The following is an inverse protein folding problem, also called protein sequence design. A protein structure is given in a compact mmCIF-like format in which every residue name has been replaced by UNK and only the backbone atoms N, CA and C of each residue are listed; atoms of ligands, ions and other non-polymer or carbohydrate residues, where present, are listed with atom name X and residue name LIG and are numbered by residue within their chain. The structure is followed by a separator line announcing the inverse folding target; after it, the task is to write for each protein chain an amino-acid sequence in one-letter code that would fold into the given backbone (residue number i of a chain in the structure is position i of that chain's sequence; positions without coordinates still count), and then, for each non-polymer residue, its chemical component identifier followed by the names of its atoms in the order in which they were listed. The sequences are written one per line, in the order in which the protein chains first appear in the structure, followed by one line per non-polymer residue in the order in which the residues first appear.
data_IF_662570565925
#
_entry.id   IF_662570565925
#
_cell.length_a   1.000
_cell.length_b   1.000
_cell.length_c   1.000
_cell.angle_alpha   90.00
_cell.angle_beta   90.00
_cell.angle_gamma   90.00
#
_symmetry.space_group_name_H-M   'P 1'
#
loop_
_entity.id
_entity.type
_entity.pdbx_description
1 polymer ?
#
# COMPACT_ATOMS: atom_id res chain seq x y z
N UNK A 1 -7.73 25.95 3.72
CA UNK A 1 -7.05 26.30 4.74
C UNK A 1 -5.34 26.50 4.78
N UNK A 2 -4.68 27.47 4.98
CA UNK A 2 -4.00 28.17 5.23
C UNK A 2 -2.93 27.48 6.64
N UNK A 3 -2.49 26.64 6.84
CA UNK A 3 -1.50 26.38 7.74
C UNK A 3 -0.28 27.17 7.68
N UNK A 4 0.82 27.45 6.88
CA UNK A 4 2.35 28.31 7.17
C UNK A 4 2.06 29.31 6.10
N UNK A 5 1.08 29.38 5.42
CA UNK A 5 1.15 30.94 4.39
C UNK A 5 0.63 31.93 5.18
N UNK A 6 -0.16 32.52 6.17
CA UNK A 6 -1.03 32.95 6.98
C UNK A 6 0.83 33.76 7.60
N UNK A 7 1.59 32.84 8.32
CA UNK A 7 2.83 32.96 9.02
C UNK A 7 3.64 33.84 8.44
N UNK A 8 3.75 33.27 7.06
CA UNK A 8 4.53 33.49 6.07
C UNK A 8 4.70 35.07 5.83
N UNK A 9 3.43 35.41 5.54
CA UNK A 9 2.66 36.71 5.11
C UNK A 9 3.17 37.96 6.61
N UNK A 10 2.71 37.49 7.39
CA UNK A 10 2.29 38.37 8.58
C UNK A 10 4.10 38.86 9.15
N UNK A 11 5.28 37.65 8.76
CA UNK A 11 6.77 37.68 9.05
C UNK A 11 7.34 38.95 7.69
N UNK A 12 7.15 38.38 6.54
CA UNK A 12 7.27 38.87 5.43
C UNK A 12 6.66 40.54 5.06
N UNK A 13 5.64 40.73 5.59
CA UNK A 13 5.12 42.05 5.68
C UNK A 13 5.58 43.38 6.72
N UNK A 14 5.98 42.53 7.63
CA UNK A 14 6.91 42.73 9.06
C UNK A 14 7.67 43.16 8.83
N UNK A 15 8.99 42.48 7.80
CA UNK A 15 10.08 42.89 7.26
C UNK A 15 9.94 43.81 6.66
N UNK A 16 9.52 43.86 5.54
CA UNK A 16 8.82 44.85 4.52
C UNK A 16 8.73 46.74 5.02
N UNK A 17 7.88 46.31 6.31
CA UNK A 17 7.37 47.64 7.13
C UNK A 17 8.90 48.30 7.99
N UNK A 18 9.60 47.26 8.41
CA UNK A 18 11.14 47.72 8.83
C UNK A 18 11.50 48.13 8.10
N UNK A 19 11.64 47.78 6.69
CA UNK A 19 12.79 48.57 5.74
C UNK A 19 12.10 49.59 5.32
N UNK A 20 10.52 49.45 5.48
CA UNK A 20 10.19 50.84 4.81
C UNK A 20 9.99 51.74 5.65
N UNK A 21 10.24 51.36 7.32
CA UNK A 21 11.07 52.57 7.93
C UNK A 21 12.81 53.09 8.22
N UNK A 22 12.88 52.19 7.93
CA UNK A 22 14.79 52.88 7.94
C UNK A 22 14.54 53.42 6.00
N UNK A 23 14.20 53.17 5.60
CA UNK A 23 14.38 54.29 4.30
C UNK A 23 13.28 55.23 3.81
N UNK A 24 12.46 55.65 5.11
CA UNK A 24 11.91 56.87 4.57
C UNK A 24 11.27 56.31 3.42
N UNK A 25 10.80 54.79 3.21
CA UNK A 25 10.00 54.70 2.06
C UNK A 25 8.32 54.37 2.65
N UNK A 26 7.30 54.84 1.57
CA UNK A 26 5.95 54.61 1.87
C UNK A 26 5.39 53.25 2.61
N UNK A 27 5.01 53.27 3.80
CA UNK A 27 4.72 52.44 5.25
C UNK A 27 3.92 51.61 4.63
N UNK A 28 2.36 52.35 3.53
CA UNK A 28 1.62 51.15 3.03
C UNK A 28 2.07 50.02 1.98
N UNK A 29 3.54 50.04 1.58
CA UNK A 29 4.16 48.88 0.58
C UNK A 29 4.11 47.86 1.47
N UNK A 30 4.23 47.69 2.93
CA UNK A 30 4.01 46.43 3.39
C UNK A 30 2.63 46.31 4.05
N UNK A 31 1.57 46.93 3.79
CA UNK A 31 -0.07 46.48 3.70
C UNK A 31 -0.23 45.64 2.28
N UNK A 32 0.31 46.54 1.29
CA UNK A 32 0.03 45.77 -0.05
C UNK A 32 0.86 44.05 -0.22
N UNK A 33 1.79 44.29 0.49
CA UNK A 33 2.86 42.94 0.62
C UNK A 33 2.38 42.14 1.72
N UNK A 34 1.24 42.21 2.50
CA UNK A 34 0.28 41.62 3.31
C UNK A 34 -0.77 41.24 2.37
N UNK A 35 -1.51 41.84 1.77
CA UNK A 35 -2.43 41.80 0.80
C UNK A 35 -2.30 41.00 -0.14
N UNK A 36 -1.06 40.92 -0.84
CA UNK A 36 -0.53 40.51 -2.16
C UNK A 36 0.89 40.15 -2.32
N UNK A 37 1.61 39.20 -1.62
CA UNK A 37 2.73 39.18 -1.04
C UNK A 37 3.72 38.91 -2.44
N UNK A 38 2.42 38.11 -3.50
CA UNK A 38 3.30 38.32 -4.80
C UNK A 38 4.28 39.57 -5.29
N UNK A 39 3.56 40.44 -4.71
CA UNK A 39 4.26 41.76 -5.38
C UNK A 39 5.74 42.28 -4.64
N UNK A 40 5.91 41.20 -3.68
CA UNK A 40 7.29 41.56 -2.94
C UNK A 40 8.56 41.78 -3.62
N UNK A 41 8.93 41.14 -4.49
CA UNK A 41 9.46 41.21 -5.74
C UNK A 41 9.73 42.68 -6.35
N UNK A 42 8.43 43.46 -6.75
CA UNK A 42 9.03 44.59 -6.97
C UNK A 42 8.73 45.25 -5.96
N UNK A 43 8.86 45.21 -5.20
CA UNK A 43 8.83 46.29 -3.95
C UNK A 43 10.63 46.46 -3.22
N UNK A 44 11.11 45.14 -3.65
CA UNK A 44 12.67 44.47 -3.87
C UNK A 44 13.65 45.24 -4.39
N UNK A 45 12.72 44.94 -6.25
CA UNK A 45 13.46 45.92 -7.12
C UNK A 45 13.67 47.56 -7.30
N UNK A 46 12.68 47.92 -6.70
CA UNK A 46 12.03 49.44 -6.35
C UNK A 46 12.65 50.07 -5.10
N UNK A 47 12.93 49.76 -4.08
CA UNK A 47 13.68 49.91 -2.94
C UNK A 47 15.67 49.89 -3.07
N UNK A 48 16.16 50.17 -4.44
CA UNK A 48 17.24 50.62 -4.70
C UNK A 48 18.17 49.94 -4.23
N UNK A 49 18.63 48.79 -3.05
CA UNK A 49 19.82 48.36 -2.57
C UNK A 49 20.69 47.70 -3.86
N UNK A 50 21.76 47.54 -3.29
CA UNK A 50 22.71 46.62 -4.52
C UNK A 50 22.80 45.05 -3.98
N UNK A 51 22.03 44.51 -3.00
CA UNK A 51 21.96 43.22 -2.86
C UNK A 51 20.32 42.56 -3.63
N UNK A 52 19.91 43.25 -4.38
CA UNK A 52 18.20 43.17 -4.56
C UNK A 52 17.93 41.55 -5.31
N UNK A 53 19.05 40.97 -6.13
CA UNK A 53 19.57 39.80 -6.46
C UNK A 53 19.32 38.88 -5.02
N UNK A 54 20.06 38.82 -4.20
CA UNK A 54 19.78 38.10 -3.51
C UNK A 54 18.73 38.11 -2.54
N UNK A 55 17.98 39.25 -2.37
CA UNK A 55 16.95 39.19 -1.44
C UNK A 55 15.69 38.63 -2.20
N UNK A 56 15.79 38.88 -3.51
CA UNK A 56 14.82 38.25 -4.36
C UNK A 56 14.91 36.70 -4.78
N UNK A 57 16.21 36.21 -4.49
CA UNK A 57 16.51 34.94 -4.57
C UNK A 57 15.73 34.15 -3.00
N UNK A 58 16.15 34.66 -2.14
CA UNK A 58 15.48 34.45 -1.02
C UNK A 58 14.02 34.59 -0.83
N UNK A 59 13.66 35.27 -0.83
CA UNK A 59 11.71 35.17 -1.25
C UNK A 59 11.40 34.47 -2.28
N UNK A 60 12.03 33.82 -3.15
CA UNK A 60 11.81 32.64 -4.36
C UNK A 60 11.64 31.88 -3.43
N UNK A 61 12.55 30.97 -2.53
CA UNK A 61 12.95 30.32 -2.03
C UNK A 61 12.04 29.80 -0.97
N UNK A 62 11.90 31.14 -0.15
CA UNK A 62 11.04 30.64 1.03
C UNK A 62 9.44 30.89 0.72
N UNK A 63 8.96 31.61 -0.58
CA UNK A 63 7.80 31.31 -1.22
C UNK A 63 7.31 29.86 -1.67
N UNK A 64 8.71 29.28 -2.50
CA UNK A 64 8.68 27.87 -2.92
C UNK A 64 8.49 26.62 -1.37
N UNK A 65 9.16 26.86 -0.97
CA UNK A 65 8.99 26.04 0.75
C UNK A 65 7.00 26.16 0.88
N UNK A 66 7.24 27.52 1.01
CA UNK A 66 5.68 27.66 1.67
C UNK A 66 4.62 27.22 0.91
N UNK A 67 4.70 27.34 -0.37
CA UNK A 67 3.74 26.97 -1.14
C UNK A 67 3.92 25.45 -1.32
N UNK A 68 5.27 24.83 -1.48
CA UNK A 68 5.06 23.31 -1.71
C UNK A 68 4.78 22.89 -0.19
N UNK A 69 4.99 22.88 0.84
CA UNK A 69 4.50 22.80 2.06
C UNK A 69 3.13 22.97 2.48
N UNK A 70 2.94 23.86 2.38
CA UNK A 70 0.65 24.22 1.80
C UNK A 70 0.18 22.75 1.51
N UNK A 71 0.56 22.79 -0.07
CA UNK A 71 0.33 21.69 -0.50
C UNK A 71 0.36 20.05 0.13
N UNK A 72 1.35 19.92 0.11
CA UNK A 72 2.09 18.99 1.01
C UNK A 72 1.13 18.80 1.96
N UNK A 73 0.98 19.43 3.11
CA UNK A 73 -0.14 19.58 4.52
C UNK A 73 -1.32 19.52 4.10
N UNK A 74 -1.73 20.31 3.43
CA UNK A 74 -3.41 20.08 2.38
C UNK A 74 -3.43 18.80 1.70
N UNK A 75 -2.93 17.88 1.02
CA UNK A 75 -2.91 16.82 0.50
C UNK A 75 -3.03 15.69 1.74
N UNK A 76 -2.36 15.54 2.49
CA UNK A 76 -2.28 14.96 3.79
C UNK A 76 -3.13 15.03 4.56
N UNK A 77 -3.94 16.06 5.26
CA UNK A 77 -5.14 16.72 5.69
C UNK A 77 -5.90 15.86 4.80
N UNK A 78 -6.31 16.50 3.55
CA UNK A 78 -7.32 16.32 2.43
C UNK A 78 -7.48 14.17 2.32
N UNK A 79 -6.32 13.56 2.67
CA UNK A 79 -6.49 12.24 3.03
C UNK A 79 -7.33 11.93 4.01
N UNK A 80 -6.22 12.45 5.21
CA UNK A 80 -6.85 12.06 6.68
C UNK A 80 -8.44 12.22 6.86
N UNK A 81 -8.69 13.06 6.09
CA UNK A 81 -10.37 13.82 7.07
C UNK A 81 -11.14 13.03 6.07
N UNK A 82 -10.86 12.61 4.84
CA UNK A 82 -11.42 12.26 3.50
C UNK A 82 -13.20 11.88 4.00
N UNK A 83 -13.57 11.22 5.02
CA UNK A 83 -14.03 10.94 5.37
C UNK A 83 -15.20 11.34 7.08
N UNK A 84 -14.65 12.20 7.37
CA UNK A 84 -14.86 12.48 8.89
C UNK A 84 -15.93 13.21 8.61
N UNK A 85 -16.70 13.40 8.06
CA UNK A 85 -18.16 13.60 8.04
C UNK A 85 -19.42 12.76 8.33
N UNK A 86 -18.52 11.03 7.52
CA UNK A 86 -19.49 10.11 7.74
C UNK A 86 -19.53 9.76 9.15
N UNK A 87 -20.52 8.78 9.17
CA UNK A 87 -20.74 7.72 10.53
C UNK A 87 -19.21 7.41 10.88
N UNK A 88 -19.15 6.75 12.49
CA UNK A 88 -17.95 5.96 12.86
C UNK A 88 -17.96 4.80 12.31
N UNK A 89 -18.85 4.05 12.23
CA UNK A 89 -18.90 3.02 11.74
C UNK A 89 -18.78 2.49 9.92
N UNK A 90 -19.67 3.58 9.50
CA UNK A 90 -19.29 3.96 8.05
C UNK A 90 -17.48 4.04 7.61
N UNK A 91 -16.88 4.42 8.80
CA UNK A 91 -15.69 5.01 8.45
C UNK A 91 -14.39 3.81 9.03
N UNK A 92 -15.06 3.28 9.36
CA UNK A 92 -14.44 1.86 9.94
C UNK A 92 -14.79 0.93 8.93
N UNK A 93 -15.94 0.79 8.19
CA UNK A 93 -16.50 -0.26 7.16
C UNK A 93 -15.15 0.11 5.93
N UNK A 94 -15.19 1.55 5.37
CA UNK A 94 -14.44 2.07 4.52
C UNK A 94 -13.07 1.53 4.83
N UNK A 95 -12.67 2.01 6.44
CA UNK A 95 -11.19 1.35 6.59
C UNK A 95 -10.84 0.20 6.20
N UNK A 96 -11.76 -1.11 6.38
CA UNK A 96 -11.25 -2.50 6.55
C UNK A 96 -11.98 -2.84 5.44
N UNK A 97 -12.23 -2.15 4.86
CA UNK A 97 -12.62 -2.36 3.14
C UNK A 97 -11.53 -2.19 2.11
N UNK A 98 -10.56 -0.94 2.35
CA UNK A 98 -9.19 -0.66 1.68
C UNK A 98 -8.22 -1.37 2.32
N UNK A 99 -8.05 -1.90 3.39
CA UNK A 99 -6.80 -2.46 4.17
C UNK A 99 -7.44 -4.25 3.17
N UNK A 100 -8.50 -4.86 3.55
CA UNK A 100 -8.48 -6.07 2.61
C UNK A 100 -8.16 -5.50 1.31
N UNK A 101 -9.14 -4.66 0.25
CA UNK A 101 -8.63 -4.68 -1.23
C UNK A 101 -6.97 -4.66 -1.20
N UNK A 102 -6.06 -3.68 0.00
CA UNK A 102 -4.49 -3.81 -0.42
C UNK A 102 -4.02 -4.59 -0.24
N UNK A 103 -4.07 -5.33 1.16
CA UNK A 103 -3.79 -6.85 1.54
C UNK A 103 -3.93 -8.13 0.27
N UNK A 104 -4.74 -8.41 -0.03
CA UNK A 104 -5.69 -8.80 -1.42
C UNK A 104 -4.71 -8.85 -2.43
N UNK A 105 -4.73 -7.88 -3.13
CA UNK A 105 -3.65 -7.13 -4.15
C UNK A 105 -2.49 -7.09 -3.88
N UNK A 106 -2.02 -6.61 -2.92
CA UNK A 106 -0.53 -7.61 -2.09
C UNK A 106 -0.03 -8.76 -2.28
N UNK A 107 -0.98 -9.34 -1.31
CA UNK A 107 -0.90 -11.00 -1.44
C UNK A 107 -0.82 -11.46 -3.47
N UNK A 108 -1.57 -11.34 -4.26
CA UNK A 108 -1.98 -11.70 -5.46
C UNK A 108 -0.85 -11.46 -6.47
N UNK A 109 0.07 -10.03 -6.24
CA UNK A 109 1.01 -9.75 -6.71
C UNK A 109 2.42 -10.44 -6.18
N UNK A 110 2.32 -10.94 -5.13
CA UNK A 110 3.53 -11.86 -4.29
C UNK A 110 3.76 -13.02 -5.03
N UNK A 111 1.81 -13.44 -5.20
CA UNK A 111 1.81 -15.03 -6.01
C UNK A 111 2.37 -15.00 -7.08
N UNK A 112 2.11 -14.05 -8.04
CA UNK A 112 2.45 -14.15 -9.48
C UNK A 112 3.92 -13.64 -9.62
N UNK A 113 4.72 -13.32 -8.50
CA UNK A 113 6.31 -12.95 -8.41
C UNK A 113 6.89 -14.06 -7.81
N UNK A 114 6.31 -14.74 -7.00
CA UNK A 114 6.71 -16.44 -7.11
C UNK A 114 7.04 -16.94 -8.18
N UNK A 115 6.15 -17.31 -9.20
CA UNK A 115 5.61 -18.26 -10.10
C UNK A 115 6.75 -17.92 -11.10
N UNK A 116 6.65 -16.17 -11.46
CA UNK A 116 8.43 -15.81 -12.40
C UNK A 116 9.61 -16.36 -11.65
N UNK A 117 9.66 -16.19 -10.14
CA UNK A 117 11.12 -16.51 -9.74
C UNK A 117 11.10 -17.97 -10.11
N UNK A 118 10.34 -18.78 -9.53
CA UNK A 118 10.69 -20.38 -9.75
C UNK A 118 10.37 -20.98 -11.19
N UNK A 119 10.53 -20.15 -12.05
CA UNK A 119 10.80 -20.37 -13.84
C UNK A 119 12.32 -20.13 -13.68
N UNK A 120 13.08 -19.24 -13.09
CA UNK A 120 14.45 -19.22 -13.29
C UNK A 120 15.62 -20.06 -13.01
N UNK A 121 16.44 -20.34 -13.47
CA UNK A 121 17.36 -21.58 -13.21
C UNK A 121 18.32 -21.57 -11.31
N UNK A 122 17.56 -22.85 -11.07
CA UNK A 122 18.48 -23.77 -10.34
C UNK A 122 20.52 -22.99 -10.06
N UNK A 123 20.55 -21.90 -9.34
CA UNK A 123 21.50 -21.07 -8.62
C UNK A 123 21.31 -21.14 -7.31
N UNK A 124 22.63 -21.23 -6.17
CA UNK A 124 22.37 -21.02 -5.19
C UNK A 124 21.82 -19.72 -4.48
N UNK A 125 22.40 -18.69 -5.08
CA UNK A 125 22.10 -17.56 -4.59
C UNK A 125 20.25 -17.19 -5.31
N UNK A 126 19.84 -17.86 -6.50
CA UNK A 126 18.83 -18.41 -6.20
C UNK A 126 17.85 -18.53 -5.67
N UNK A 127 18.20 -20.36 -5.27
CA UNK A 127 17.61 -20.89 -4.03
C UNK A 127 17.66 -19.59 -2.24
N UNK A 128 18.85 -19.22 -2.55
CA UNK A 128 18.70 -18.30 -0.57
C UNK A 128 17.57 -16.68 -1.60
N UNK A 129 17.76 -16.38 -2.12
CA UNK A 129 16.54 -15.46 -2.75
C UNK A 129 15.28 -15.82 -2.87
N UNK A 130 14.83 -17.48 -3.71
CA UNK A 130 13.16 -17.67 -3.57
C UNK A 130 12.95 -17.97 -1.96
N UNK A 131 13.99 -18.27 -1.17
CA UNK A 131 13.74 -18.93 0.35
C UNK A 131 13.44 -17.57 1.20
N UNK A 132 13.85 -16.59 1.65
CA UNK A 132 13.74 -15.53 1.91
C UNK A 132 12.42 -14.96 1.12
N UNK A 133 12.10 -14.84 0.24
CA UNK A 133 10.98 -14.03 -0.60
C UNK A 133 9.54 -15.42 -0.26
N UNK A 134 9.58 -16.22 -0.39
CA UNK A 134 8.54 -17.21 0.44
C UNK A 134 8.13 -17.03 1.55
N UNK A 135 9.18 -16.43 2.46
CA UNK A 135 9.05 -15.86 4.09
C UNK A 135 8.40 -14.65 3.71
N UNK A 136 8.47 -13.47 3.23
CA UNK A 136 7.67 -12.41 2.69
C UNK A 136 6.50 -12.55 2.35
N UNK A 137 5.75 -13.70 1.18
CA UNK A 137 4.70 -14.02 1.02
C UNK A 137 3.91 -14.53 2.12
N UNK A 138 4.81 -15.26 2.89
CA UNK A 138 3.59 -15.95 4.30
C UNK A 138 3.36 -14.85 5.25
N UNK A 139 4.22 -13.43 5.27
CA UNK A 139 3.64 -12.34 6.25
C UNK A 139 2.62 -11.68 5.06
N UNK A 140 2.58 -11.93 3.46
CA UNK A 140 1.37 -11.17 3.27
C UNK A 140 -0.13 -12.08 3.30
N UNK A 141 0.57 -13.30 3.14
CA UNK A 141 -0.94 -14.41 3.58
C UNK A 141 -1.21 -14.04 5.27
N UNK A 142 -0.53 -13.57 5.79
CA UNK A 142 -1.08 -13.64 7.10
C UNK A 142 -1.46 -12.52 7.18
N UNK A 143 -1.08 -11.06 7.23
CA UNK A 143 -1.81 -10.00 7.10
C UNK A 143 -3.01 -9.81 6.29
N UNK A 144 -3.40 -10.54 5.22
CA UNK A 144 -4.27 -10.68 3.77
C UNK A 144 -5.53 -11.42 4.95
N UNK A 145 -5.09 -12.48 5.58
CA UNK A 145 -5.75 -13.56 6.88
C UNK A 145 -6.60 -12.31 7.97
N UNK A 146 -5.70 -11.73 8.22
CA UNK A 146 -6.00 -10.86 9.43
C UNK A 146 -7.26 -9.90 9.07
N UNK A 147 -6.79 -9.41 7.61
CA UNK A 147 -8.05 -8.13 7.18
C UNK A 147 -9.58 -8.98 7.10
N UNK A 148 -9.04 -10.31 6.02
CA UNK A 148 -10.71 -11.23 6.58
C UNK A 148 -11.44 -11.22 7.63
N UNK A 149 -10.18 -11.39 8.77
CA UNK A 149 -10.81 -12.37 9.70
C UNK A 149 -11.47 -10.45 10.52
N UNK A 150 -10.90 -9.60 10.49
CA UNK A 150 -11.73 -8.11 10.78
C UNK A 150 -12.47 -7.78 9.82
N UNK A 151 -12.58 -7.98 9.11
CA UNK A 151 -13.95 -7.74 8.06
C UNK A 151 -15.05 -8.32 8.54
N UNK A 152 -15.00 -9.97 8.46
CA UNK A 152 -16.19 -10.64 8.97
C UNK A 152 -16.38 -10.45 10.03
N UNK A 153 -15.67 -10.78 11.36
CA UNK A 153 -16.17 -10.01 12.68
C UNK A 153 -16.39 -8.79 12.48
N UNK A 154 -16.26 -7.62 12.12
CA UNK A 154 -17.14 -6.62 12.40
C UNK A 154 -18.46 -6.44 11.24
N UNK A 155 -18.24 -6.99 10.24
CA UNK A 155 -19.60 -7.51 9.54
C UNK A 155 -20.88 -8.26 10.12
N UNK A 156 -20.20 -9.49 11.11
CA UNK A 156 -21.32 -9.81 11.75
C UNK A 156 -21.19 -9.37 13.38
N UNK A 157 -21.02 -8.16 13.61
CA UNK A 157 -21.26 -7.11 14.38
C UNK A 157 -22.37 -6.57 14.15
N UNK A 158 -22.37 -5.87 13.13
CA UNK A 158 -23.34 -4.66 12.34
C UNK A 158 -23.82 -4.91 11.56
N UNK A 159 -24.79 -6.75 11.67
CA UNK A 159 -25.51 -7.15 10.51
C UNK A 159 -26.73 -6.13 10.66
N UNK A 160 -27.18 -5.88 11.50
CA UNK A 160 -28.80 -5.82 11.65
C UNK A 160 -28.71 -3.79 10.40
N UNK A 161 -27.64 -3.26 10.90
CA UNK A 161 -27.07 -2.08 11.08
C UNK A 161 -27.15 -1.80 9.02
N UNK A 162 -26.33 -3.08 8.55
CA UNK A 162 -25.79 -3.20 6.89
C UNK A 162 -27.36 -3.99 6.25
N UNK A 163 -28.12 -4.73 7.25
CA UNK A 163 -29.38 -4.52 6.40
C UNK A 163 -30.26 -3.58 6.27
N UNK A 164 -30.42 -2.87 7.46
CA UNK A 164 -31.45 -1.81 6.97
C UNK A 164 -31.40 -0.66 6.19
N UNK A 165 -29.52 -0.32 5.99
CA UNK A 165 -28.98 0.41 5.22
C UNK A 165 -28.82 -0.29 3.72
N UNK A 166 -29.52 -1.33 3.24
CA UNK A 166 -29.26 -1.68 1.69
C UNK A 166 -27.78 -1.88 1.53
N UNK A 167 -26.92 -2.57 2.61
CA UNK A 167 -25.51 -2.60 2.56
C UNK A 167 -25.31 -3.77 2.11
N UNK A 168 -25.84 -4.87 1.39
CA UNK A 168 -26.14 -6.08 1.43
C UNK A 168 -25.04 -6.88 1.03
N UNK A 169 -24.05 -6.33 0.18
CA UNK A 169 -22.79 -6.60 -0.84
C UNK A 169 -21.72 -6.76 0.80
N UNK A 170 -21.49 -5.98 1.33
CA UNK A 170 -20.88 -6.10 3.08
C UNK A 170 -20.91 -7.71 3.59
N UNK A 171 -22.14 -8.27 3.71
CA UNK A 171 -22.92 -9.50 4.24
C UNK A 171 -22.50 -10.25 3.32
N UNK A 172 -22.42 -9.74 1.71
CA UNK A 172 -21.20 -11.06 0.77
C UNK A 172 -20.12 -11.26 0.10
N UNK A 173 -19.26 -10.26 1.02
CA UNK A 173 -17.74 -9.92 1.28
C UNK A 173 -17.87 -11.57 2.43
N UNK A 174 -18.38 -11.18 3.04
CA UNK A 174 -18.25 -12.21 4.30
C UNK A 174 -19.24 -13.30 3.75
N UNK A 175 -20.00 -14.16 2.96
CA UNK A 175 -20.16 -14.82 2.72
C UNK A 175 -19.49 -15.75 1.98
N UNK A 176 -18.45 -14.76 1.24
CA UNK A 176 -17.66 -15.24 0.26
C UNK A 176 -16.07 -15.79 1.13
N UNK A 177 -15.46 -14.95 1.82
CA UNK A 177 -14.20 -15.64 2.66
C UNK A 177 -14.40 -16.60 3.39
N UNK A 178 -15.89 -16.72 4.22
CA UNK A 178 -16.60 -17.98 4.69
C UNK A 178 -17.01 -19.03 3.64
N UNK A 179 -16.90 -19.49 2.77
CA UNK A 179 -16.93 -20.55 1.73
C UNK A 179 -15.95 -21.43 1.78
N UNK A 180 -16.46 -22.95 1.80
CA UNK A 180 -15.33 -23.91 2.35
C UNK A 180 -14.21 -24.05 0.98
N UNK A 181 -14.76 -23.77 0.01
CA UNK A 181 -13.48 -23.53 -1.23
C UNK A 181 -12.40 -22.45 -0.65
N UNK A 182 -12.70 -21.00 -0.51
CA UNK A 182 -11.90 -20.15 -0.04
C UNK A 182 -11.09 -20.66 1.05
N UNK A 183 -11.89 -21.06 2.12
CA UNK A 183 -10.67 -21.43 3.66
C UNK A 183 -9.93 -22.65 2.82
N UNK A 184 -10.50 -23.33 2.08
CA UNK A 184 -9.65 -24.64 1.53
C UNK A 184 -8.53 -24.07 0.31
N UNK A 185 -8.43 -23.24 -0.32
CA UNK A 185 -7.29 -22.43 -1.03
C UNK A 185 -6.45 -21.83 0.03
N UNK A 186 -6.59 -21.36 1.25
CA UNK A 186 -5.92 -20.57 2.03
C UNK A 186 -4.83 -21.40 2.40
N UNK A 187 -5.31 -22.99 2.99
CA UNK A 187 -5.04 -24.28 3.43
C UNK A 187 -4.28 -24.72 2.96
N UNK A 188 -4.39 -24.58 0.96
CA UNK A 188 -3.98 -25.17 0.33
C UNK A 188 -2.42 -24.64 0.00
N UNK A 189 -2.75 -23.33 0.04
CA UNK A 189 -1.68 -22.24 -0.61
C UNK A 189 -0.39 -22.58 0.66
N UNK A 190 -0.64 -22.74 2.07
CA UNK A 190 -0.18 -22.30 3.04
C UNK A 190 0.83 -24.15 3.20
N UNK A 191 0.02 -25.07 2.87
CA UNK A 191 0.95 -26.38 2.62
C UNK A 191 1.77 -26.61 1.28
N UNK A 192 1.67 -25.32 0.06
CA UNK A 192 2.45 -25.39 -1.15
C UNK A 192 3.96 -24.61 -0.55
N UNK A 193 3.15 -23.82 0.15
CA UNK A 193 4.46 -22.98 0.57
C UNK A 193 5.57 -23.38 1.14
N UNK A 194 5.43 -24.26 2.06
CA UNK A 194 5.73 -25.15 3.01
C UNK A 194 7.11 -26.49 2.98
N UNK A 195 6.11 -27.01 1.95
CA UNK A 195 6.64 -28.18 0.95
C UNK A 195 7.95 -27.40 -0.36
N UNK A 196 7.38 -26.38 -0.37
CA UNK A 196 8.11 -25.54 -1.50
C UNK A 196 9.70 -24.68 -0.75
N UNK A 197 9.63 -24.49 0.25
CA UNK A 197 10.84 -23.96 0.96
C UNK A 197 11.34 -25.31 1.45
N UNK A 198 10.81 -26.15 2.23
CA UNK A 198 10.96 -27.45 2.93
C UNK A 198 12.08 -27.93 1.21
N UNK A 199 11.51 -28.09 0.47
CA UNK A 199 12.60 -28.48 -0.95
C UNK A 199 13.80 -27.76 -1.22
N UNK A 200 13.82 -26.10 -1.02
CA UNK A 200 14.58 -25.17 -1.44
C UNK A 200 15.19 -24.91 -0.65
N UNK A 201 15.45 -25.57 0.77
CA UNK A 201 16.07 -25.16 1.76
C UNK A 201 17.12 -26.51 1.48
N UNK A 202 16.53 -27.64 1.32
CA UNK A 202 17.27 -28.95 1.13
C UNK A 202 18.15 -28.78 0.26
N UNK A 203 17.95 -28.01 -0.97
CA UNK A 203 18.52 -28.20 -2.30
C UNK A 203 20.02 -26.99 -2.08
N UNK A 204 19.40 -26.06 -1.02
CA UNK A 204 20.70 -25.31 -0.76
C UNK A 204 21.51 -25.46 0.16
N UNK A 205 20.88 -26.72 1.12
CA UNK A 205 22.40 -26.93 2.18
C UNK A 205 22.67 -27.96 1.38
N UNK A 206 22.82 -28.61 0.14
CA UNK A 206 22.73 -29.83 -0.31
C UNK A 206 23.34 -29.84 -1.72
N UNK A 207 23.77 -28.90 -2.54
CA UNK A 207 24.00 -27.96 -3.57
C UNK A 207 24.80 -28.83 -4.48
N UNK A 208 26.06 -29.06 -4.37
CA UNK A 208 27.03 -29.76 -4.46
C UNK A 208 26.74 -31.14 -4.90
N UNK A 209 26.33 -31.74 -3.71
CA UNK A 209 25.97 -33.45 -3.74
C UNK A 209 25.07 -33.57 -4.75
N UNK A 210 23.62 -33.02 -4.94
CA UNK A 210 22.65 -33.02 -5.86
C UNK A 210 23.33 -32.21 -7.41
N UNK A 211 23.99 -31.67 -7.36
CA UNK A 211 24.12 -31.25 -9.12
C UNK A 211 25.39 -31.87 -9.51
N UNK A 212 26.30 -32.13 -8.91
CA UNK A 212 27.33 -33.03 -9.53
C UNK A 212 27.00 -34.66 -9.48
N UNK A 213 25.64 -34.59 -8.49
CA UNK A 213 25.50 -36.18 -8.38
C UNK A 213 26.52 -37.32 -7.51
N UNK A 214 27.05 -36.50 -6.82
CA UNK A 214 28.24 -37.49 -5.69
C UNK A 214 27.33 -38.60 -4.93
N UNK A 215 26.26 -37.94 -4.81
CA UNK A 215 25.64 -38.90 -3.41
C UNK A 215 24.30 -39.11 -3.56
N UNK A 216 24.14 -40.91 -3.96
CA UNK A 216 22.60 -41.67 -4.19
C UNK A 216 21.77 -41.14 -2.90
N UNK A 217 22.14 -40.93 -1.65
CA UNK A 217 21.44 -40.61 -0.49
C UNK A 217 20.75 -39.32 -0.72
N UNK A 218 21.62 -38.33 -1.02
CA UNK A 218 21.12 -36.72 -1.07
C UNK A 218 20.39 -36.83 -2.52
N UNK A 219 20.13 -37.15 -3.47
CA UNK A 219 19.12 -37.80 -4.63
C UNK A 219 17.88 -38.09 -4.28
N UNK A 220 17.75 -39.31 -3.49
CA UNK A 220 17.11 -40.15 -3.38
C UNK A 220 15.58 -39.20 -1.96
N UNK A 221 16.69 -38.55 -1.74
CA UNK A 221 16.16 -37.53 -0.41
C UNK A 221 15.44 -36.22 -1.31
N UNK A 222 16.28 -35.79 -2.02
CA UNK A 222 15.80 -34.73 -3.24
C UNK A 222 14.76 -35.05 -3.69
N UNK A 223 14.40 -36.38 -4.48
CA UNK A 223 13.31 -36.70 -4.96
C UNK A 223 12.19 -37.14 -3.68
N UNK A 224 12.09 -37.20 -2.90
CA UNK A 224 11.17 -37.38 -1.91
C UNK A 224 10.85 -36.28 -1.91
N UNK A 225 11.44 -34.82 -1.59
CA UNK A 225 11.15 -33.48 -1.49
C UNK A 225 10.36 -33.33 -2.53
N UNK A 226 10.94 -33.68 -3.64
CA UNK A 226 10.71 -32.85 -4.89
C UNK A 226 8.74 -33.27 -5.02
N UNK A 227 8.88 -34.69 -5.02
CA UNK A 227 7.43 -35.25 -5.31
C UNK A 227 6.38 -34.91 -4.23
N UNK A 228 6.65 -34.52 -2.63
CA UNK A 228 6.11 -33.57 -2.03
C UNK A 228 5.39 -32.41 -2.46
N UNK A 229 6.29 -31.68 -2.81
CA UNK A 229 5.77 -30.20 -3.63
C UNK A 229 5.38 -30.44 -4.67
N UNK A 230 5.36 -31.42 -5.31
CA UNK A 230 4.52 -31.63 -6.59
C UNK A 230 3.35 -31.41 -6.48
N UNK A 231 2.95 -32.66 -5.62
CA UNK A 231 1.66 -32.96 -5.04
C UNK A 231 1.06 -31.93 -3.84
N UNK A 232 1.69 -30.64 -3.73
CA UNK A 232 1.38 -29.81 -2.94
C UNK A 232 0.73 -28.85 -3.97
N UNK A 233 1.91 -28.86 -4.97
CA UNK A 233 1.47 -27.92 -6.46
C UNK A 233 0.08 -28.19 -7.15
N UNK A 234 -0.01 -29.17 -7.33
CA UNK A 234 -1.15 -30.19 -7.49
C UNK A 234 -2.59 -29.80 -7.09
N UNK A 235 -2.42 -30.27 -5.85
CA UNK A 235 -3.97 -30.33 -5.18
C UNK A 235 -3.53 -28.65 -4.66
N UNK A 236 -2.92 -27.49 -4.65
CA UNK A 236 -3.23 -25.92 -4.65
C UNK A 236 -3.75 -25.64 -5.89
N UNK A 237 -3.27 -25.80 -7.24
CA UNK A 237 -3.80 -25.77 -8.32
C UNK A 237 -5.26 -26.31 -8.72
N UNK A 238 -5.77 -27.86 -7.93
CA UNK A 238 -7.21 -27.44 -8.03
C UNK A 238 -8.25 -26.88 -7.27
N UNK A 239 -7.55 -26.52 -5.96
CA UNK A 239 -8.63 -25.61 -5.17
C UNK A 239 -8.70 -24.47 -5.55
N UNK A 240 -7.36 -23.99 -6.24
CA UNK A 240 -7.16 -22.23 -7.05
C UNK A 240 -8.37 -22.29 -8.53
N UNK A 241 -8.54 -23.15 -9.31
CA UNK A 241 -9.27 -23.67 -10.17
C UNK A 241 -10.82 -23.42 -9.74
N UNK A 242 -11.03 -24.43 -8.43
CA UNK A 242 -12.19 -24.21 -8.18
C UNK A 242 -12.63 -22.93 -7.21
N UNK A 243 -11.76 -22.03 -6.56
CA UNK A 243 -11.70 -20.79 -5.84
C UNK A 243 -12.60 -19.99 -7.21
N UNK A 244 -11.73 -20.04 -8.57
CA UNK A 244 -11.73 -19.19 -9.16
C UNK A 244 -13.32 -19.48 -10.12
N UNK A 245 -13.29 -20.66 -9.97
CA UNK A 245 -15.03 -20.52 -10.88
C UNK A 245 -15.89 -19.97 -9.68
N UNK A 246 -15.65 -20.84 -8.75
CA UNK A 246 -17.11 -19.99 -7.45
C UNK A 246 -17.19 -18.71 -7.66
N UNK A 247 -15.88 -17.90 -7.60
CA UNK A 247 -15.59 -16.29 -7.85
C UNK A 247 -16.17 -16.00 -9.02
N UNK A 248 -15.78 -16.60 -10.16
CA UNK A 248 -16.56 -15.80 -10.89
C UNK A 248 -18.33 -16.24 -11.10
N UNK A 249 -18.40 -17.07 -10.28
CA UNK A 249 -20.31 -17.20 -10.66
C UNK A 249 -20.62 -16.11 -9.75
N UNK A 250 -19.76 -16.38 -7.98
CA UNK A 250 -20.22 -15.41 -6.90
C UNK A 250 -20.24 -13.83 -7.62
N UNK A 251 -19.12 -13.07 -8.19
CA UNK A 251 -19.02 -12.07 -8.93
C UNK A 251 -20.36 -11.56 -10.29
N UNK A 252 -20.64 -12.71 -10.79
CA UNK A 252 -22.17 -12.37 -11.65
C UNK A 252 -23.17 -12.36 -10.79
N UNK A 253 -23.56 -12.75 -9.38
CA UNK A 253 -24.79 -12.30 -9.06
C UNK A 253 -24.33 -11.26 -7.84
N UNK A 254 -23.13 -10.94 -7.35
CA UNK A 254 -22.78 -9.85 -6.93
C UNK A 254 -21.44 -9.15 -7.30
N UNK A 255 -21.59 -7.83 -8.53
CA UNK A 255 -20.87 -6.91 -9.06
C UNK A 255 -19.80 -6.18 -8.50
N UNK A 256 -20.79 -5.84 -7.55
CA UNK A 256 -19.97 -4.83 -6.55
C UNK A 256 -18.97 -5.57 -5.48
N UNK A 257 -19.17 -6.87 -5.28
CA UNK A 257 -17.90 -7.01 -4.37
C UNK A 257 -16.78 -7.36 -4.84
N UNK A 258 -16.57 -7.45 -6.53
CA UNK A 258 -15.32 -7.40 -6.83
C UNK A 258 -14.25 -7.17 -6.58
N UNK A 259 -14.30 -5.00 -6.24
CA UNK A 259 -13.28 -4.44 -5.66
C UNK A 259 -12.37 -4.91 -4.30
N UNK A 260 -12.94 -6.38 -3.67
CA UNK A 260 -12.89 -6.86 -2.64
C UNK A 260 -12.31 -8.23 -2.75
N UNK A 261 -12.32 -9.01 -3.79
CA UNK A 261 -11.95 -10.11 -4.05
C UNK A 261 -10.58 -10.46 -5.05
N UNK A 262 -9.90 -11.79 -4.55
CA UNK A 262 -8.77 -11.92 -5.51
C UNK A 262 -8.49 -11.13 -6.81
N UNK A 263 -7.68 -10.62 -7.27
CA UNK A 263 -8.17 -10.21 -8.68
C UNK A 263 -7.43 -11.09 -9.80
N UNK A 264 -6.24 -12.57 -9.02
CA UNK A 264 -6.25 -13.36 -9.97
C UNK A 264 -6.95 -14.71 -10.86
N UNK A 265 -7.36 -14.25 -11.66
CA UNK A 265 -8.44 -15.55 -12.35
C UNK A 265 -7.31 -16.81 -13.12
#
# INVERSE_FOLDING_TARGET
MYYIYFSFIFILSGLMFVECKRQSLPKWWAAIVFAAPVTTPYFIFKSGKGNRLVLFLIFMVCFFIVTVGEIFIYSRMKATYKYDYLPPVTRQLIRYSEILKQTTQSLDKALIELEQQSKVQSNLYKLEQTIVFIGQLRQAMLDNQAAIKQMVEFVGHYRDLFTQKDLQWVYEIKKFYNNRIVIARFKSLENYLDNFETLLRFCYRNFDAITKSESTIHLKKYDEYYLRYRRAVDSHNRFNVKRIEFQNDFIKRYPETKAYLPAER
#
